data_IF_618683936412
#
_entry.id   IF_618683936412
#
_cell.length_a   1.000
_cell.length_b   1.000
_cell.length_c   1.000
_cell.angle_alpha   90.00
_cell.angle_beta   90.00
_cell.angle_gamma   90.00
#
_symmetry.space_group_name_H-M   'P 1'
#
loop_
_entity.id
_entity.type
_entity.pdbx_description
1 polymer ?
#
# COMPACT_ATOMS: atom_id res chain seq x y z
N UNK A 1 14.95 -13.51 16.84
CA UNK A 1 13.28 -12.96 16.54
C UNK A 1 12.73 -14.85 16.04
N UNK A 2 11.63 -15.16 16.49
CA UNK A 2 10.58 -16.33 16.07
C UNK A 2 10.66 -16.63 14.30
N UNK A 3 11.10 -17.61 13.62
CA UNK A 3 10.74 -18.20 12.45
C UNK A 3 9.04 -18.08 11.90
N UNK A 4 8.42 -18.07 12.85
CA UNK A 4 6.77 -17.81 12.71
C UNK A 4 6.36 -16.82 12.04
N UNK A 5 7.25 -15.50 12.09
CA UNK A 5 7.20 -14.14 10.95
C UNK A 5 7.71 -14.14 9.57
N UNK A 6 8.54 -15.20 8.90
CA UNK A 6 9.05 -15.32 7.90
C UNK A 6 8.43 -15.37 6.94
N UNK A 7 7.85 -14.44 5.93
CA UNK A 7 7.13 -14.70 4.79
C UNK A 7 7.25 -15.67 3.73
N UNK A 8 5.92 -16.33 3.29
CA UNK A 8 6.74 -17.33 2.40
C UNK A 8 7.57 -16.82 0.90
N UNK A 9 7.79 -17.74 -0.09
CA UNK A 9 9.36 -16.47 -1.01
C UNK A 9 7.71 -16.41 -2.25
N UNK A 10 8.29 -15.60 -2.81
CA UNK A 10 7.67 -15.02 -4.02
C UNK A 10 7.01 -15.96 -4.93
N UNK A 11 5.54 -16.09 -5.40
CA UNK A 11 4.88 -16.69 -6.14
C UNK A 11 5.44 -16.63 -7.70
N UNK A 12 5.51 -18.08 -7.76
CA UNK A 12 5.99 -17.97 -9.36
C UNK A 12 5.16 -18.36 -10.47
N UNK A 13 3.45 -18.76 -10.21
CA UNK A 13 2.20 -18.58 -10.46
C UNK A 13 1.76 -17.02 -10.31
N UNK A 14 0.87 -16.13 -10.76
CA UNK A 14 -0.26 -15.48 -10.45
C UNK A 14 -1.11 -15.43 -9.50
N UNK A 15 -1.20 -14.41 -8.79
CA UNK A 15 -1.74 -14.82 -7.68
C UNK A 15 -3.54 -13.95 -7.64
N UNK A 16 -4.20 -14.32 -6.36
CA UNK A 16 -5.64 -13.88 -6.57
C UNK A 16 -5.21 -12.08 -6.56
N UNK A 17 -4.31 -12.01 -5.27
CA UNK A 17 -4.60 -10.53 -4.57
C UNK A 17 -3.14 -10.92 -4.30
N UNK A 18 -2.44 -9.79 -4.60
CA UNK A 18 -1.24 -8.76 -3.96
C UNK A 18 -1.55 -7.79 -3.18
N UNK A 19 -0.58 -7.70 -2.51
CA UNK A 19 -0.98 -6.29 -1.48
C UNK A 19 0.41 -5.53 -0.91
N UNK A 20 0.54 -4.81 -1.92
CA UNK A 20 1.85 -3.66 -1.77
C UNK A 20 1.55 -2.91 -0.60
N UNK A 21 2.52 -2.80 0.55
CA UNK A 21 2.71 -1.84 2.11
C UNK A 21 3.72 -0.95 1.97
N UNK A 22 3.26 0.22 1.64
CA UNK A 22 4.42 1.30 1.55
C UNK A 22 4.69 1.36 2.75
N UNK A 23 5.60 1.84 3.26
CA UNK A 23 6.49 2.05 4.79
C UNK A 23 8.01 2.58 4.48
N UNK A 24 8.38 3.41 5.57
CA UNK A 24 9.34 4.03 5.82
C UNK A 24 10.33 3.20 6.50
N UNK A 25 11.79 3.20 6.14
CA UNK A 25 12.94 2.61 7.53
C UNK A 25 12.88 2.48 8.59
N UNK A 26 12.46 3.48 9.11
CA UNK A 26 12.09 3.58 10.83
C UNK A 26 10.71 3.22 11.55
N UNK A 27 10.03 2.31 10.61
CA UNK A 27 8.93 1.96 11.06
C UNK A 27 8.37 0.70 11.23
N UNK A 28 9.54 0.49 11.86
CA UNK A 28 9.58 -1.12 12.49
C UNK A 28 8.37 -1.71 13.23
N UNK A 29 8.03 -0.72 14.12
CA UNK A 29 6.76 -1.00 15.37
C UNK A 29 5.49 -1.66 14.92
N UNK A 30 5.10 -0.51 13.22
CA UNK A 30 3.99 -0.32 12.62
C UNK A 30 4.17 -1.88 11.66
N UNK A 31 5.29 -1.90 10.96
CA UNK A 31 5.64 -2.99 10.42
C UNK A 31 5.48 -4.50 11.09
N UNK A 32 5.66 -4.53 11.99
CA UNK A 32 5.77 -5.71 13.32
C UNK A 32 3.97 -5.73 13.81
N UNK A 33 3.55 -4.72 13.98
CA UNK A 33 2.11 -4.73 13.98
C UNK A 33 1.32 -5.13 12.81
N UNK A 34 1.69 -5.01 11.49
CA UNK A 34 0.84 -5.56 10.36
C UNK A 34 1.46 -7.05 10.12
N UNK A 35 2.30 -7.40 10.56
CA UNK A 35 3.14 -8.94 10.53
C UNK A 35 2.20 -9.60 11.47
N UNK A 36 1.90 -9.18 12.68
CA UNK A 36 1.51 -9.79 13.72
C UNK A 36 -0.12 -9.90 13.73
N UNK A 37 -0.58 -8.72 12.71
CA UNK A 37 -2.31 -8.98 12.45
C UNK A 37 -2.55 -9.56 11.44
N UNK A 38 -3.39 -9.02 10.47
CA UNK A 38 -4.00 -8.91 9.00
C UNK A 38 -2.97 -10.14 7.82
N UNK A 39 -1.70 -9.37 8.12
CA UNK A 39 -0.65 -9.93 7.62
C UNK A 39 -0.08 -11.71 7.40
N UNK A 40 -1.31 -12.05 8.99
CA UNK A 40 -0.90 -14.20 8.94
C UNK A 40 -1.63 -14.58 8.29
N UNK A 41 -3.14 -13.92 7.67
CA UNK A 41 -3.80 -14.68 6.46
C UNK A 41 -3.74 -14.90 5.03
N UNK A 42 -2.30 -14.37 5.06
CA UNK A 42 -1.71 -14.11 3.50
C UNK A 42 -0.87 -15.47 3.16
N UNK A 43 0.02 -15.29 4.89
CA UNK A 43 1.01 -16.08 5.03
C UNK A 43 0.61 -17.42 4.97
N UNK A 44 -1.08 -17.85 5.25
CA UNK A 44 -1.57 -19.24 5.02
C UNK A 44 -2.30 -19.34 3.96
N UNK A 45 -2.45 -18.60 2.77
CA UNK A 45 -2.82 -18.58 1.83
C UNK A 45 -2.01 -18.81 0.36
N UNK A 46 -2.30 -19.89 -0.39
CA UNK A 46 -1.93 -20.13 -1.65
C UNK A 46 -1.77 -19.12 -2.86
N UNK A 47 -3.15 -17.96 -2.31
CA UNK A 47 -3.46 -17.25 -3.65
C UNK A 47 -3.49 -15.44 -3.54
N UNK A 48 -3.09 -15.16 -2.15
CA UNK A 48 -2.49 -13.67 -1.73
C UNK A 48 -1.26 -13.70 -1.07
N UNK A 49 -0.45 -12.60 -1.44
CA UNK A 49 0.70 -12.13 -1.00
C UNK A 49 0.68 -10.87 -0.48
N UNK A 50 1.53 -10.41 0.34
CA UNK A 50 1.73 -9.33 0.82
C UNK A 50 3.31 -9.07 1.27
N UNK A 51 4.06 -7.55 0.64
CA UNK A 51 5.05 -7.29 0.92
C UNK A 51 5.17 -6.04 1.42
N UNK A 52 6.06 -5.48 2.15
CA UNK A 52 6.25 -3.88 2.44
C UNK A 52 7.20 -3.98 1.34
N UNK A 53 7.55 -2.25 0.89
CA UNK A 53 8.07 -1.84 -0.17
C UNK A 53 8.77 -0.41 0.39
N UNK A 54 9.46 -0.28 1.02
CA UNK A 54 10.24 0.48 1.18
C UNK A 54 11.94 1.14 0.66
N UNK A 55 11.83 2.68 0.70
CA UNK A 55 12.77 3.12 -0.73
C UNK A 55 14.42 3.11 0.61
N UNK A 56 14.07 3.70 1.89
CA UNK A 56 15.63 4.67 2.34
C UNK A 56 16.37 3.04 2.68
N UNK A 57 17.20 2.83 2.65
CA UNK A 57 18.15 1.70 3.37
C UNK A 57 19.17 1.95 4.06
N UNK A 58 19.07 1.45 5.46
CA UNK A 58 19.82 1.01 6.66
C UNK A 58 20.07 -0.36 6.75
N UNK A 59 21.05 -0.31 7.85
CA UNK A 59 21.74 -1.51 7.94
C UNK A 59 20.74 -2.13 8.76
N UNK A 60 19.84 -1.77 9.55
CA UNK A 60 18.81 -2.26 10.16
C UNK A 60 17.51 -2.50 9.59
N UNK A 61 17.37 -2.34 8.40
CA UNK A 61 16.48 -2.06 7.65
C UNK A 61 16.68 -3.73 6.98
N UNK A 62 18.09 -3.69 6.72
CA UNK A 62 18.25 -4.87 5.78
C UNK A 62 18.29 -6.01 6.34
N UNK A 63 19.37 -6.07 7.60
CA UNK A 63 18.74 -7.52 8.92
C UNK A 63 17.11 -7.91 9.07
N UNK A 64 16.82 -6.22 8.80
CA UNK A 64 15.36 -6.86 8.93
C UNK A 64 14.58 -7.95 7.78
N UNK A 65 14.82 -7.17 6.41
CA UNK A 65 14.51 -7.36 5.31
C UNK A 65 15.31 -9.03 4.86
N UNK A 66 16.19 -9.10 5.29
CA UNK A 66 17.12 -10.60 5.29
C UNK A 66 16.33 -12.02 6.34
N UNK A 67 15.99 -11.17 7.44
CA UNK A 67 15.25 -12.08 8.62
C UNK A 67 14.07 -12.51 7.95
N UNK A 68 12.86 -11.52 7.74
CA UNK A 68 11.47 -11.87 7.52
C UNK A 68 10.99 -12.07 5.87
N UNK A 69 12.14 -11.80 5.09
CA UNK A 69 11.82 -11.36 3.73
C UNK A 69 10.58 -11.01 3.36
N UNK A 70 10.10 -10.25 3.47
CA UNK A 70 8.99 -9.75 3.17
C UNK A 70 8.89 -7.98 2.79
N UNK A 71 10.01 -7.73 2.95
CA UNK A 71 10.67 -6.53 2.61
C UNK A 71 10.96 -6.62 1.05
N UNK A 72 10.97 -5.72 0.10
CA UNK A 72 11.17 -5.24 -1.05
C UNK A 72 11.84 -4.11 -0.88
N UNK A 73 13.14 -3.87 -1.11
CA UNK A 73 13.87 -2.43 -0.88
C UNK A 73 13.86 -1.73 -2.43
N UNK A 74 13.48 -0.65 -2.43
CA UNK A 74 13.22 -0.07 -3.81
C UNK A 74 14.34 1.35 -3.97
N UNK A 75 14.80 1.38 -5.20
CA UNK A 75 15.67 2.09 -5.36
C UNK A 75 15.53 3.60 -5.08
N UNK A 76 14.32 4.20 -4.95
CA UNK A 76 14.15 5.13 -4.96
C UNK A 76 14.13 5.99 -3.64
N UNK A 77 14.11 7.14 -3.28
CA UNK A 77 14.27 8.23 -2.12
C UNK A 77 13.06 8.22 -1.64
N UNK A 78 12.85 7.63 -0.47
CA UNK A 78 12.01 7.77 0.86
C UNK A 78 11.55 9.40 1.23
N UNK A 79 11.18 10.60 0.62
CA UNK A 79 11.09 11.39 0.66
C UNK A 79 9.60 12.19 0.10
N UNK A 80 8.61 12.75 1.04
CA UNK A 80 7.78 13.52 0.12
C UNK A 80 8.27 14.81 -0.36
N UNK A 81 9.39 14.83 -0.61
CA UNK A 81 10.31 15.53 -1.94
C UNK A 81 9.88 14.82 -2.86
N UNK A 82 9.73 13.58 -3.67
CA UNK A 82 9.38 13.42 -4.28
C UNK A 82 7.89 13.82 -4.94
N UNK A 83 6.90 14.49 -4.22
CA UNK A 83 6.36 15.00 -4.18
C UNK A 83 6.10 15.97 -4.44
N UNK A 84 6.85 17.16 -3.87
CA UNK A 84 7.46 18.26 -4.29
C UNK A 84 8.15 18.26 -5.32
N UNK A 85 9.34 17.22 -5.72
CA UNK A 85 9.83 17.31 -7.46
C UNK A 85 8.69 17.33 -8.08
N UNK A 86 7.34 16.11 -7.73
CA UNK A 86 6.20 15.59 -8.69
C UNK A 86 5.60 17.14 -8.75
N UNK A 87 5.46 18.06 -8.11
CA UNK A 87 4.84 19.45 -8.25
C UNK A 87 5.66 20.27 -8.63
N UNK A 88 7.22 20.67 -8.67
CA UNK A 88 7.75 21.04 -9.53
C UNK A 88 7.83 20.75 -11.17
N UNK A 89 7.83 19.59 -10.67
CA UNK A 89 7.79 18.27 -12.04
C UNK A 89 6.39 19.22 -13.05
N UNK A 90 5.27 19.34 -12.24
CA UNK A 90 4.36 19.54 -12.80
C UNK A 90 3.92 21.18 -12.93
N UNK A 91 4.79 22.25 -12.66
CA UNK A 91 4.76 23.44 -12.57
C UNK A 91 5.96 23.49 -13.97
N UNK A 92 6.78 23.16 -13.77
CA UNK A 92 7.58 22.88 -14.99
C UNK A 92 6.99 22.31 -16.09
N UNK A 93 6.11 21.36 -16.23
CA UNK A 93 6.19 20.74 -17.47
C UNK A 93 4.53 20.72 -17.73
N UNK A 94 3.58 21.37 -17.06
CA UNK A 94 2.18 21.26 -17.13
C UNK A 94 1.61 22.82 -16.69
N UNK A 95 1.71 23.58 -17.70
CA UNK A 95 0.34 24.43 -17.72
C UNK A 95 -0.76 23.20 -17.62
N UNK A 96 -1.13 22.74 -16.38
CA UNK A 96 -2.60 21.57 -16.46
C UNK A 96 -3.41 22.90 -17.10
N UNK A 97 -4.07 22.42 -18.11
CA UNK A 97 -5.01 23.66 -18.92
C UNK A 97 -7.00 23.79 -18.31
N UNK A 98 -6.82 22.72 -17.32
CA UNK A 98 -8.10 22.64 -16.47
C UNK A 98 -8.35 22.69 -15.10
N UNK A 99 -8.78 23.83 -15.08
CA UNK A 99 -9.12 24.14 -13.49
C UNK A 99 -8.94 23.02 -11.80
N UNK A 100 -9.68 21.69 -12.75
CA UNK A 100 -10.27 20.54 -11.75
C UNK A 100 -9.21 19.70 -12.15
N UNK A 101 -8.39 18.86 -10.51
CA UNK A 101 -7.68 17.46 -10.94
C UNK A 101 -8.36 16.49 -11.39
N UNK A 102 -7.67 15.53 -12.14
CA UNK A 102 -8.37 14.50 -12.23
C UNK A 102 -8.84 13.46 -10.87
N UNK A 103 -9.69 12.84 -11.25
CA UNK A 103 -10.14 12.00 -9.78
C UNK A 103 -8.59 11.04 -9.56
N UNK A 104 -8.53 11.01 -8.19
CA UNK A 104 -7.20 10.16 -7.87
C UNK A 104 -7.54 9.37 -6.38
N UNK A 105 -7.62 8.34 -6.41
CA UNK A 105 -7.83 7.33 -5.30
C UNK A 105 -6.80 7.81 -4.23
N UNK A 106 -7.15 8.61 -2.73
CA UNK A 106 -6.37 8.92 -1.65
C UNK A 106 -7.20 7.98 -0.49
N UNK A 107 -6.25 8.02 0.89
CA UNK A 107 -6.91 7.14 1.79
C UNK A 107 -5.44 5.92 2.53
N UNK A 108 -6.16 5.25 2.93
CA UNK A 108 -5.04 4.14 3.41
C UNK A 108 -4.94 3.47 2.42
N UNK A 109 -5.57 3.01 1.61
CA UNK A 109 -5.57 2.39 0.56
C UNK A 109 -6.35 2.01 -0.54
N UNK A 110 -6.10 1.20 -1.68
CA UNK A 110 -7.01 0.93 -3.14
C UNK A 110 -6.79 -0.27 -2.96
N UNK A 111 -7.57 -0.53 -4.45
CA UNK A 111 -7.34 -1.80 -5.13
C UNK A 111 -7.62 -1.86 -6.70
N UNK A 112 -6.88 -2.55 -7.22
CA UNK A 112 -7.06 -2.02 -8.61
C UNK A 112 -6.64 -3.48 -9.17
N UNK A 113 -7.52 -3.81 -10.51
CA UNK A 113 -7.41 -5.33 -11.16
C UNK A 113 -6.03 -5.26 -11.73
N UNK A 114 -5.74 -6.26 -12.10
CA UNK A 114 -4.54 -6.67 -13.00
C UNK A 114 -4.46 -6.30 -14.02
N UNK A 115 -5.25 -5.69 -15.19
CA UNK A 115 -5.18 -5.11 -16.58
C UNK A 115 -4.87 -3.86 -16.13
N UNK A 116 -5.41 -3.02 -15.04
CA UNK A 116 -4.96 -1.67 -14.98
C UNK A 116 -3.82 -1.62 -14.56
N UNK A 117 -3.09 -2.64 -13.56
CA UNK A 117 -1.86 -2.50 -12.99
C UNK A 117 -0.67 -2.80 -14.08
N UNK A 118 -1.10 -3.60 -15.49
CA UNK A 118 -1.03 -3.91 -16.35
C UNK A 118 -0.57 -2.79 -17.15
N UNK A 119 -1.61 -2.39 -17.42
CA UNK A 119 -1.52 -0.91 -18.45
C UNK A 119 -1.08 -0.22 -17.71
N UNK A 120 -0.82 0.41 -16.34
CA UNK A 120 0.04 1.25 -15.71
C UNK A 120 1.64 1.09 -15.93
N UNK A 121 2.26 -0.30 -15.82
CA UNK A 121 3.72 -0.81 -16.35
C UNK A 121 3.65 -0.19 -17.70
N UNK A 122 3.18 -0.91 -18.48
CA UNK A 122 3.17 -0.82 -20.41
C UNK A 122 3.21 0.39 -20.15
N UNK A 123 2.58 1.72 -19.97
CA UNK A 123 2.77 3.27 -20.02
C UNK A 123 4.03 3.89 -19.62
N UNK A 124 4.42 3.22 -18.87
CA UNK A 124 5.64 3.59 -18.08
C UNK A 124 6.56 3.27 -18.54
N UNK A 125 7.07 2.27 -19.63
CA UNK A 125 7.77 1.54 -19.88
C UNK A 125 7.91 2.11 -21.44
N UNK A 126 6.79 2.97 -21.85
CA UNK A 126 6.58 3.61 -23.31
C UNK A 126 6.66 5.54 -22.58
N UNK A 127 6.69 5.56 -21.84
CA UNK A 127 7.46 7.03 -21.56
C UNK A 127 5.77 7.74 -21.13
N UNK A 128 4.84 7.15 -21.32
CA UNK A 128 3.37 7.84 -21.74
C UNK A 128 2.74 7.79 -21.07
N UNK A 129 2.38 7.69 -19.66
CA UNK A 129 2.24 7.97 -18.26
C UNK A 129 1.91 8.98 -18.19
N UNK A 130 2.52 10.47 -18.83
CA UNK A 130 2.78 11.43 -18.72
C UNK A 130 1.65 12.10 -19.65
N UNK A 131 1.31 11.90 -20.38
CA UNK A 131 -0.36 12.23 -21.16
C UNK A 131 -1.10 11.25 -20.78
N UNK A 132 -2.34 12.17 -20.35
CA UNK A 132 -4.15 12.01 -20.48
C UNK A 132 -4.54 11.67 -21.41
N UNK A 133 -4.41 10.74 -22.45
CA UNK A 133 -5.08 10.81 -24.24
C UNK A 133 -6.72 10.11 -23.29
N UNK A 134 -7.62 11.64 -23.74
CA UNK A 134 -9.00 11.45 -23.92
C UNK A 134 -9.88 10.38 -24.70
N UNK A 135 -8.80 9.49 -25.37
CA UNK A 135 -9.86 8.46 -26.47
C UNK A 135 -9.67 7.09 -26.15
N UNK A 136 -9.33 6.98 -24.94
CA UNK A 136 -9.02 5.27 -24.30
C UNK A 136 -10.51 4.95 -23.72
N UNK A 137 -10.57 4.01 -23.05
CA UNK A 137 -11.62 3.24 -22.45
C UNK A 137 -11.90 3.72 -21.01
N UNK A 138 -12.80 4.21 -20.93
CA UNK A 138 -12.91 4.48 -19.22
C UNK A 138 -12.35 3.84 -18.73
N UNK A 139 -11.87 4.07 -17.20
CA UNK A 139 -11.68 3.19 -15.83
C UNK A 139 -12.85 3.26 -15.56
N UNK A 140 -13.26 2.43 -14.85
CA UNK A 140 -14.56 2.06 -13.85
C UNK A 140 -13.69 2.66 -12.24
N UNK A 141 -14.46 3.45 -11.41
CA UNK A 141 -14.28 3.64 -10.64
C UNK A 141 -15.43 3.44 -9.59
N UNK A 142 -15.43 2.70 -8.12
CA UNK A 142 -15.97 2.31 -7.12
C UNK A 142 -15.41 3.18 -5.80
N UNK A 143 -16.63 3.41 -5.37
CA UNK A 143 -16.23 4.04 -4.31
C UNK A 143 -16.85 3.35 -3.33
N UNK A 144 -16.31 3.12 -1.99
CA UNK A 144 -17.10 2.77 -0.66
C UNK A 144 -16.50 3.02 0.53
N UNK A 145 -17.16 3.54 1.42
CA UNK A 145 -16.79 4.51 2.76
C UNK A 145 -16.20 3.75 3.22
N UNK A 146 -15.94 2.30 3.16
CA UNK A 146 -15.26 1.59 4.19
C UNK A 146 -13.72 1.32 3.76
N UNK A 147 -13.48 2.20 2.61
CA UNK A 147 -12.03 2.83 2.57
C UNK A 147 -11.90 4.04 3.23
N UNK A 148 -12.33 4.23 4.31
CA UNK A 148 -12.37 5.82 5.15
C UNK A 148 -11.07 6.22 5.34
N UNK A 149 -10.84 7.52 4.84
CA UNK A 149 -9.64 8.30 4.87
C UNK A 149 -9.40 9.08 6.52
N UNK A 150 -10.68 9.27 7.07
CA UNK A 150 -10.23 10.57 8.31
C UNK A 150 -10.05 9.29 9.57
N UNK A 151 -9.97 8.28 9.50
CA UNK A 151 -9.16 7.42 10.49
C UNK A 151 -10.05 5.74 10.68
N UNK A 152 -10.88 5.59 11.87
CA UNK A 152 -11.72 4.08 11.32
C UNK A 152 -13.11 4.07 11.50
N UNK A 153 -13.31 3.77 10.53
CA UNK A 153 -14.93 3.50 10.43
C UNK A 153 -15.88 2.37 11.01
N UNK A 154 -16.94 1.88 11.65
CA UNK A 154 -17.31 0.80 11.85
C UNK A 154 -17.62 -0.06 10.42
N UNK A 155 -16.91 -1.42 10.37
CA UNK A 155 -17.62 -1.94 9.04
C UNK A 155 -16.28 -2.32 7.92
N UNK A 156 -15.18 -1.60 8.98
CA UNK A 156 -14.64 -1.27 8.09
C UNK A 156 -13.49 -2.15 6.66
N UNK A 157 -13.04 -1.80 5.54
CA UNK A 157 -12.18 -2.71 5.00
C UNK A 157 -10.42 -1.74 5.38
N UNK A 158 -10.23 -0.94 5.54
CA UNK A 158 -9.37 0.07 5.71
C UNK A 158 -9.65 1.20 6.86
N UNK A 159 -8.54 0.92 7.58
CA UNK A 159 -8.23 1.89 8.47
C UNK A 159 -7.48 2.85 8.79
N UNK A 160 -7.29 4.39 8.72
CA UNK A 160 -6.24 4.99 8.53
C UNK A 160 -5.69 5.51 9.88
N UNK A 161 -4.50 6.11 10.17
CA UNK A 161 -4.36 6.82 11.39
C UNK A 161 -3.98 5.81 12.80
N UNK A 162 -3.69 5.02 12.41
CA UNK A 162 -3.83 3.55 13.29
C UNK A 162 -2.45 3.75 13.89
N UNK A 163 -2.64 3.45 15.54
CA UNK A 163 -0.49 2.99 16.01
C UNK A 163 -0.89 1.71 16.00
N UNK A 164 0.23 1.30 16.15
CA UNK A 164 0.25 -0.16 16.54
C UNK A 164 -0.50 -1.00 17.32
N UNK A 165 -0.72 -0.72 18.60
CA UNK A 165 -1.53 -1.06 19.28
C UNK A 165 -2.93 -0.88 18.56
N UNK A 166 -3.54 -0.02 18.26
CA UNK A 166 -4.65 -0.48 17.71
C UNK A 166 -4.86 -1.27 16.32
N UNK A 167 -3.75 -1.26 15.56
CA UNK A 167 -3.75 -2.31 14.34
C UNK A 167 -3.84 -3.67 15.03
N UNK A 168 -3.30 -3.65 16.19
CA UNK A 168 -3.74 -5.39 16.63
C UNK A 168 -4.96 -5.27 17.30
N UNK A 169 -5.64 -4.00 17.75
CA UNK A 169 -6.94 -4.23 18.83
C UNK A 169 -8.23 -4.53 17.66
N UNK A 170 -7.69 -3.79 16.57
CA UNK A 170 -8.34 -3.70 15.54
C UNK A 170 -8.34 -5.69 14.71
N UNK A 171 -7.55 -5.92 14.77
CA UNK A 171 -7.31 -7.33 13.96
C UNK A 171 -8.41 -8.38 15.21
N UNK A 172 -7.95 -8.59 16.46
CA UNK A 172 -8.39 -9.28 17.14
C UNK A 172 -9.96 -9.27 17.55
N UNK A 173 -10.44 -7.78 17.25
CA UNK A 173 -11.63 -7.68 17.21
C UNK A 173 -12.48 -8.23 15.88
N UNK A 174 -11.58 -8.06 14.68
CA UNK A 174 -12.02 -8.85 13.54
C UNK A 174 -12.17 -10.42 13.46
N UNK A 175 -11.07 -11.10 14.31
CA UNK A 175 -10.90 -12.56 14.28
C UNK A 175 -12.02 -12.69 15.27
N UNK A 176 -12.43 -12.05 16.22
CA UNK A 176 -13.85 -12.02 17.30
C UNK A 176 -15.32 -12.37 16.67
N UNK A 177 -15.58 -11.81 14.87
CA UNK A 177 -16.51 -11.20 14.30
C UNK A 177 -16.99 -10.06 14.27
N UNK A 178 -15.92 -8.99 14.99
CA UNK A 178 -16.46 -7.39 15.00
C UNK A 178 -15.63 -6.71 14.01
N UNK A 179 -16.13 -6.22 13.10
CA UNK A 179 -14.99 -5.03 12.32
C UNK A 179 -15.42 -3.73 13.10
N UNK A 180 -15.30 -3.35 13.85
CA UNK A 180 -15.94 -2.02 15.24
C UNK A 180 -13.93 -1.21 15.25
N UNK A 181 -14.28 0.25 15.76
CA UNK A 181 -13.23 0.56 15.57
C UNK A 181 -12.67 0.87 17.45
N UNK A 182 -11.41 0.84 17.37
CA UNK A 182 -10.80 0.59 18.82
C UNK A 182 -10.72 1.85 19.06
N UNK A 183 -11.38 2.10 20.54
CA UNK A 183 -11.40 3.76 21.13
C UNK A 183 -10.04 3.92 21.79
N UNK A 184 -9.60 5.07 21.39
CA UNK A 184 -8.61 5.72 21.91
C UNK A 184 -8.82 6.00 23.32
N UNK A 185 -7.89 4.98 24.28
CA UNK A 185 -7.67 5.11 25.44
C UNK A 185 -6.74 6.34 25.81
#
# INVERSE_FOLDING_TARGET
>A
MSEQWKASPLPTEPVELFIGILSAANHFAERMAVRKSWMIATRRSSNSVARFFVALVNEELKKEAEFFGDIVLVPFMDSYDLVVLKTIAIAEYGEWEEEVYPPYANGPGYVISSDIAEYIVSEFDNQKLRKFSKTRQPVEYSHDVKFFQAGCFDGYYTAHYQSPQHMICLWRKLQSGSAQCCNAR
#
